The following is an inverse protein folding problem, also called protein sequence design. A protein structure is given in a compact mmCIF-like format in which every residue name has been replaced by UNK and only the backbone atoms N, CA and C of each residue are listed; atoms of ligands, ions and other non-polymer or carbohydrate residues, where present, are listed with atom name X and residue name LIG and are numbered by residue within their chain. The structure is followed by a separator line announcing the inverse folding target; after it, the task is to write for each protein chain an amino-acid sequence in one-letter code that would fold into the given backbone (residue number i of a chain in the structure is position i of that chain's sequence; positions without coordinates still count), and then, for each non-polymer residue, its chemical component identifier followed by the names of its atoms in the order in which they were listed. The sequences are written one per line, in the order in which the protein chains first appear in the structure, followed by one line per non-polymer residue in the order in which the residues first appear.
data_IF_821411698994
#
_entry.id   IF_821411698994
#
_cell.length_a   1.000
_cell.length_b   1.000
_cell.length_c   1.000
_cell.angle_alpha   90.00
_cell.angle_beta   90.00
_cell.angle_gamma   90.00
#
_symmetry.space_group_name_H-M   'P 1'
#
loop_
_entity.id
_entity.type
_entity.pdbx_description
1 polymer ?
#
# COMPACT_ATOMS: atom_id res chain seq x y z
N UNK A 1 33.79 15.90 -61.29
CA UNK A 1 34.12 16.33 -59.43
C UNK A 1 32.65 17.14 -59.16
N UNK A 2 32.01 15.96 -59.04
CA UNK A 2 30.47 16.85 -58.49
C UNK A 2 30.40 16.77 -57.24
N UNK A 3 30.49 18.72 -56.85
CA UNK A 3 30.32 19.03 -55.82
C UNK A 3 28.80 19.13 -55.04
N UNK A 4 28.57 18.33 -54.11
CA UNK A 4 26.98 17.66 -53.93
C UNK A 4 27.29 19.00 -52.82
N UNK A 5 26.78 20.02 -53.40
CA UNK A 5 25.69 21.21 -52.41
C UNK A 5 25.23 20.88 -51.11
N UNK A 6 25.66 21.01 -50.00
CA UNK A 6 24.19 20.81 -48.62
C UNK A 6 23.10 22.09 -49.31
N UNK A 7 22.37 21.79 -48.98
CA UNK A 7 21.04 22.81 -48.52
C UNK A 7 21.25 24.40 -48.13
N UNK A 8 20.81 24.97 -48.19
CA UNK A 8 21.53 26.48 -47.90
C UNK A 8 21.43 26.75 -46.55
N UNK A 9 21.87 27.48 -45.50
CA UNK A 9 21.67 27.50 -44.43
C UNK A 9 20.26 27.98 -43.99
N UNK A 10 19.44 28.29 -44.71
CA UNK A 10 18.33 28.98 -44.44
C UNK A 10 17.45 27.04 -44.29
N UNK A 11 17.63 26.20 -45.16
CA UNK A 11 17.38 25.25 -45.31
C UNK A 11 17.19 24.19 -44.28
N UNK A 12 18.61 24.51 -43.78
CA UNK A 12 19.21 23.66 -42.42
C UNK A 12 18.53 24.18 -40.89
N UNK A 13 18.47 25.35 -41.40
CA UNK A 13 17.58 25.39 -40.02
C UNK A 13 16.32 25.48 -40.02
N UNK A 14 15.60 25.04 -40.68
CA UNK A 14 14.24 24.60 -41.00
C UNK A 14 14.06 23.29 -41.20
N UNK A 15 15.19 22.38 -41.11
CA UNK A 15 15.31 21.06 -41.25
C UNK A 15 14.80 20.58 -39.74
N UNK A 16 16.28 21.73 -39.57
CA UNK A 16 16.28 21.55 -38.02
C UNK A 16 15.12 21.40 -36.80
N UNK A 17 14.42 22.79 -37.31
CA UNK A 17 13.11 23.09 -36.23
C UNK A 17 12.36 22.16 -36.50
N UNK A 18 12.14 21.68 -37.82
CA UNK A 18 11.13 20.33 -37.95
C UNK A 18 11.68 19.54 -36.99
N UNK A 19 12.69 19.06 -37.22
CA UNK A 19 13.46 17.80 -35.95
C UNK A 19 12.90 17.78 -34.79
N UNK A 20 13.11 19.27 -34.31
CA UNK A 20 13.14 19.70 -33.04
C UNK A 20 11.45 19.50 -32.52
N UNK A 21 10.78 20.14 -33.35
CA UNK A 21 9.51 20.47 -33.16
C UNK A 21 8.92 19.00 -32.91
N UNK A 22 9.35 18.25 -33.76
CA UNK A 22 8.79 16.54 -33.74
C UNK A 22 9.32 15.39 -32.78
N UNK A 23 10.56 15.66 -32.54
CA UNK A 23 11.38 15.08 -31.15
C UNK A 23 10.27 15.51 -29.87
N UNK A 24 10.20 16.98 -29.49
CA UNK A 24 9.59 17.74 -28.56
C UNK A 24 7.83 17.00 -28.25
N UNK A 25 7.37 16.97 -29.34
CA UNK A 25 5.80 16.47 -29.25
C UNK A 25 6.00 14.66 -29.14
N UNK A 26 6.94 14.24 -29.71
CA UNK A 26 7.09 12.95 -28.88
C UNK A 26 7.35 12.87 -27.63
N UNK A 27 8.25 13.62 -26.71
CA UNK A 27 9.18 13.56 -25.68
C UNK A 27 7.73 14.16 -24.73
N UNK A 28 6.70 15.65 -25.29
CA UNK A 28 5.57 15.68 -24.47
C UNK A 28 4.58 14.46 -24.10
N UNK A 29 4.02 14.13 -25.25
CA UNK A 29 3.63 12.88 -25.13
C UNK A 29 3.66 11.44 -24.40
N UNK A 30 5.38 11.17 -24.44
CA UNK A 30 5.83 10.05 -23.12
C UNK A 30 5.62 10.96 -21.84
N UNK A 31 6.00 12.52 -21.51
CA UNK A 31 5.78 12.82 -20.52
C UNK A 31 4.37 12.91 -19.82
N UNK A 32 3.97 13.04 -20.35
CA UNK A 32 2.07 13.11 -20.44
C UNK A 32 1.72 11.60 -20.15
N UNK A 33 1.96 11.15 -20.71
CA UNK A 33 1.50 9.02 -20.27
C UNK A 33 2.07 8.74 -18.84
N UNK A 34 3.40 9.35 -18.73
CA UNK A 34 3.60 8.79 -17.23
C UNK A 34 3.12 10.14 -16.04
N UNK A 35 2.71 10.74 -16.54
CA UNK A 35 1.95 11.71 -15.73
C UNK A 35 0.59 11.11 -15.23
N UNK A 36 0.19 10.68 -16.66
CA UNK A 36 -1.26 9.93 -16.28
C UNK A 36 -1.20 8.74 -15.39
N UNK A 37 -0.18 7.87 -15.86
CA UNK A 37 -0.26 6.59 -14.58
C UNK A 37 0.07 7.16 -13.19
N UNK A 38 1.12 8.22 -13.23
CA UNK A 38 1.40 8.47 -11.58
C UNK A 38 0.18 8.89 -11.14
N UNK A 39 -0.60 10.12 -11.17
CA UNK A 39 -1.86 10.20 -10.89
C UNK A 39 -2.25 9.50 -10.29
N UNK A 40 -3.07 8.28 -12.13
CA UNK A 40 -3.44 7.18 -11.13
C UNK A 40 -3.14 6.65 -9.79
N UNK A 41 -2.04 6.29 -9.78
CA UNK A 41 -1.36 5.58 -8.69
C UNK A 41 -1.72 6.37 -7.60
N UNK A 42 -1.91 7.56 -7.56
CA UNK A 42 -2.36 8.19 -6.24
C UNK A 42 -3.28 8.25 -6.16
N UNK A 43 -4.37 8.29 -7.18
CA UNK A 43 -6.29 8.26 -7.05
C UNK A 43 -6.30 7.16 -6.05
N UNK A 44 -5.49 6.00 -6.51
CA UNK A 44 -5.78 4.64 -6.28
C UNK A 44 -5.12 4.42 -4.64
N UNK A 45 -3.96 5.39 -4.38
CA UNK A 45 -3.67 5.52 -2.89
C UNK A 45 -4.51 5.81 -1.89
N UNK A 46 -4.91 7.03 -2.20
CA UNK A 46 -6.09 8.27 -2.06
C UNK A 46 -7.20 7.44 -1.62
N UNK A 47 -7.64 6.65 -2.68
CA UNK A 47 -8.65 5.81 -2.45
C UNK A 47 -8.90 5.12 -1.36
N UNK A 48 -7.55 3.91 -1.34
CA UNK A 48 -7.13 2.79 -0.17
C UNK A 48 -6.68 3.23 0.77
N UNK A 49 -6.67 4.38 1.15
CA UNK A 49 -6.42 5.11 2.57
C UNK A 49 -7.78 5.67 3.18
N UNK A 50 -8.46 6.06 2.32
CA UNK A 50 -10.52 6.36 3.00
C UNK A 50 -11.02 5.27 2.83
N UNK A 51 -10.81 4.12 1.62
CA UNK A 51 -11.57 2.94 2.29
C UNK A 51 -11.08 2.34 2.73
N UNK A 52 -9.97 2.27 3.73
CA UNK A 52 -9.19 1.35 4.68
C UNK A 52 -9.84 1.23 5.76
N UNK A 53 -10.33 -0.21 6.18
CA UNK A 53 -11.24 -0.16 7.67
C UNK A 53 -10.51 0.39 8.51
N UNK A 54 -11.21 0.76 9.35
CA UNK A 54 -10.39 1.24 10.84
C UNK A 54 -9.69 -0.23 11.34
N UNK A 55 -8.47 0.50 12.01
CA UNK A 55 -7.83 -0.62 12.55
C UNK A 55 -8.73 -1.32 13.66
N UNK A 56 -8.70 -2.71 13.66
CA UNK A 56 -9.30 -3.96 14.47
C UNK A 56 -8.88 -3.30 15.90
N UNK A 57 -9.98 -3.50 16.70
CA UNK A 57 -9.85 -3.21 18.39
C UNK A 57 -9.27 -4.34 18.97
N UNK A 58 -9.56 -5.78 18.06
CA UNK A 58 -8.65 -7.05 18.87
C UNK A 58 -8.48 -7.80 17.93
N UNK A 59 -7.62 -8.43 17.90
CA UNK A 59 -7.05 -9.43 17.62
C UNK A 59 -6.28 -10.88 17.88
N UNK A 60 -7.00 -11.98 16.99
CA UNK A 60 -6.58 -13.27 17.13
C UNK A 60 -5.26 -14.19 16.48
N UNK A 61 -4.32 -14.24 17.75
CA UNK A 61 -3.43 -14.63 17.12
C UNK A 61 -3.52 -16.26 16.96
N UNK A 62 -2.93 -17.20 15.46
CA UNK A 62 -3.50 -18.20 15.61
C UNK A 62 -2.27 -18.82 15.60
N UNK A 63 -1.96 -20.22 16.16
CA UNK A 63 -0.89 -20.92 16.01
C UNK A 63 -0.56 -21.27 15.05
N UNK A 64 0.78 -21.98 14.69
CA UNK A 64 1.75 -22.63 12.85
C UNK A 64 0.69 -23.69 12.88
N UNK A 65 -0.29 -24.85 13.30
CA UNK A 65 -1.39 -25.12 13.05
C UNK A 65 -2.60 -23.64 12.96
N UNK A 66 -2.88 -23.42 11.82
CA UNK A 66 -4.12 -22.05 11.49
C UNK A 66 -5.34 -23.02 12.43
N UNK A 67 -5.81 -23.85 13.10
CA UNK A 67 -7.16 -24.27 13.83
C UNK A 67 -6.62 -23.51 14.84
N UNK A 68 -5.54 -23.57 15.48
CA UNK A 68 -5.41 -23.60 17.13
C UNK A 68 -5.45 -22.04 17.38
N UNK A 69 -5.72 -21.60 18.43
CA UNK A 69 -5.91 -20.29 18.58
C UNK A 69 -4.74 -20.24 20.06
N UNK A 70 -3.77 -19.22 19.49
CA UNK A 70 -2.90 -19.25 20.80
C UNK A 70 -3.03 -17.89 21.98
N UNK A 71 -3.43 -17.02 21.10
CA UNK A 71 -3.32 -15.90 22.06
C UNK A 71 -4.29 -14.53 21.57
N UNK A 72 -5.17 -14.13 22.43
CA UNK A 72 -5.88 -12.61 22.11
C UNK A 72 -4.65 -11.42 22.51
N UNK A 73 -5.24 -10.27 21.38
CA UNK A 73 -4.26 -8.92 21.59
C UNK A 73 -5.81 -8.08 21.31
N UNK A 74 -5.21 -6.87 22.22
CA UNK A 74 -5.68 -5.60 21.54
C UNK A 74 -4.98 -5.43 20.34
N UNK A 75 -5.62 -4.41 19.32
CA UNK A 75 -5.44 -3.65 18.29
C UNK A 75 -4.22 -3.51 17.58
N UNK A 76 -3.57 -3.23 18.88
CA UNK A 76 -2.25 -1.93 18.98
C UNK A 76 -1.31 -2.57 19.26
N UNK A 77 -1.51 -3.89 19.71
CA UNK A 77 -0.48 -4.65 20.62
C UNK A 77 1.27 -5.05 19.42
N UNK A 78 2.02 -4.25 20.10
CA UNK A 78 3.26 -4.60 18.83
C UNK A 78 3.66 -6.12 18.91
N UNK A 79 3.32 -6.99 20.06
CA UNK A 79 3.77 -7.87 19.63
C UNK A 79 2.86 -8.96 18.82
N UNK A 80 1.48 -8.60 18.55
CA UNK A 80 0.35 -9.05 17.61
C UNK A 80 1.07 -8.49 16.03
N UNK A 81 1.85 -7.13 16.03
CA UNK A 81 2.03 -6.85 14.71
C UNK A 81 3.11 -7.22 14.19
N UNK A 82 4.09 -8.11 15.02
CA UNK A 82 5.33 -8.49 14.79
C UNK A 82 5.11 -10.65 14.27
N UNK A 83 3.80 -10.47 14.83
CA UNK A 83 3.62 -12.36 14.85
C UNK A 83 3.34 -12.26 13.32
N UNK A 84 2.27 -11.96 12.05
CA UNK A 84 2.07 -12.08 11.09
C UNK A 84 1.20 -13.64 11.25
N UNK A 85 0.81 -13.41 12.53
CA UNK A 85 -0.25 -14.86 12.56
C UNK A 85 -1.69 -14.04 13.52
N UNK A 86 -1.36 -12.94 13.23
CA UNK A 86 -3.16 -12.80 14.08
C UNK A 86 -3.96 -11.78 12.68
N UNK A 87 -5.07 -12.13 13.01
CA UNK A 87 -6.45 -11.71 12.42
C UNK A 87 -7.40 -10.89 13.37
N UNK A 88 -7.64 -10.02 12.43
CA UNK A 88 -9.11 -9.42 13.32
C UNK A 88 -9.90 -9.91 13.99
N UNK A 89 -10.54 -9.28 14.92
CA UNK A 89 -11.70 -9.72 15.49
C UNK A 89 -12.60 -9.23 16.21
N UNK A 90 -13.48 -9.02 16.60
CA UNK A 90 -14.62 -8.85 17.14
C UNK A 90 -14.61 -8.21 18.54
N UNK A 91 -15.06 -7.65 19.17
CA UNK A 91 -15.38 -7.27 20.66
C UNK A 91 -16.00 -9.01 20.99
N UNK A 92 -16.56 -9.22 20.72
CA UNK A 92 -17.16 -10.83 20.96
C UNK A 92 -16.84 -11.70 21.11
N UNK A 93 -16.12 -11.84 19.34
CA UNK A 93 -14.93 -12.97 19.42
C UNK A 93 -13.83 -13.12 20.48
N UNK A 94 -13.51 -11.66 20.73
CA UNK A 94 -11.65 -11.89 21.85
C UNK A 94 -12.80 -12.05 23.13
N UNK A 95 -13.55 -11.87 22.91
CA UNK A 95 -14.14 -11.87 24.73
C UNK A 95 -14.84 -13.49 24.95
N UNK A 96 -15.92 -14.05 23.81
CA UNK A 96 -15.85 -15.23 23.12
C UNK A 96 -14.37 -16.17 23.47
N UNK A 97 -13.64 -15.72 23.05
CA UNK A 97 -12.10 -16.63 22.98
C UNK A 97 -11.46 -16.46 24.48
N UNK A 98 -11.46 -15.16 25.18
CA UNK A 98 -11.33 -15.10 26.53
C UNK A 98 -11.80 -16.19 27.49
N UNK A 99 -13.23 -16.49 27.12
CA UNK A 99 -14.20 -17.83 27.67
C UNK A 99 -14.02 -18.95 28.12
N UNK A 100 -13.33 -18.93 26.31
CA UNK A 100 -13.19 -20.23 26.32
C UNK A 100 -11.31 -20.60 26.34
N UNK A 101 -10.92 -19.83 27.49
CA UNK A 101 -9.24 -19.97 28.45
C UNK A 101 -8.41 -20.03 27.11
N UNK A 102 -8.70 -19.37 26.11
CA UNK A 102 -7.29 -18.98 24.88
C UNK A 102 -7.01 -18.03 25.96
N UNK A 103 -5.41 -17.92 25.79
CA UNK A 103 -4.68 -16.85 27.08
C UNK A 103 -4.73 -15.60 26.45
N UNK A 104 -4.75 -14.21 27.43
CA UNK A 104 -4.23 -13.07 26.50
C UNK A 104 -2.46 -12.99 26.67
N UNK A 105 -2.83 -11.93 25.61
CA UNK A 105 -1.71 -11.63 25.89
C UNK A 105 -1.02 -10.70 26.94
N UNK A 106 0.14 -10.91 27.34
CA UNK A 106 0.66 -10.46 28.84
C UNK A 106 1.19 -9.19 28.55
N UNK A 107 1.27 -8.83 27.50
CA UNK A 107 2.01 -7.03 26.46
C UNK A 107 0.79 -6.72 27.04
N UNK A 108 0.00 -6.89 26.11
CA UNK A 108 -1.37 -5.71 25.80
C UNK A 108 -2.78 -6.06 26.89
N UNK A 109 -2.48 -7.06 27.86
CA UNK A 109 -3.93 -6.96 28.34
C UNK A 109 -5.35 -7.18 28.35
N UNK A 110 -5.19 -7.86 27.00
CA UNK A 110 -6.71 -7.74 26.11
C UNK A 110 -7.87 -8.22 27.54
N UNK A 111 -7.64 -9.34 28.18
CA UNK A 111 -8.57 -9.30 29.84
C UNK A 111 -8.98 -8.22 30.04
N UNK A 112 -7.72 -7.49 30.77
CA UNK A 112 -7.81 -6.35 31.63
C UNK A 112 -8.71 -5.15 30.55
N UNK A 113 -8.37 -4.97 29.40
CA UNK A 113 -9.18 -4.32 28.31
C UNK A 113 -10.45 -4.75 28.07
N UNK A 114 -10.86 -5.72 28.06
CA UNK A 114 -12.54 -6.27 28.47
C UNK A 114 -12.79 -6.56 29.51
N UNK A 115 -12.42 -6.22 30.77
CA UNK A 115 -12.74 -6.20 32.10
C UNK A 115 -13.26 -7.39 32.58
N UNK A 116 -12.08 -8.45 31.85
CA UNK A 116 -12.29 -9.69 32.23
C UNK A 116 -11.06 -9.72 33.82
N UNK A 117 -10.82 -9.16 34.68
CA UNK A 117 -9.98 -10.00 35.40
C UNK A 117 -9.39 -11.19 35.53
N UNK A 118 -7.98 -11.52 35.66
CA UNK A 118 -7.28 -12.75 36.10
C UNK A 118 -8.11 -13.40 37.54
#
# INVERSE_FOLDING_TARGET
MDQDHPGSRLDTLRFARRVVEQQSAQQLALIDRWIAEEEQRERERRQGEERRPPQPEWLIQHGLNRSNIDAVHTGDCWAAAKSGRCRPATHEQALAALRRQIPPCVHCRPDTALGIPD
#
